data_IF_825270215621
#
_entry.id   IF_825270215621
#
_cell.length_a   1.000
_cell.length_b   1.000
_cell.length_c   1.000
_cell.angle_alpha   90.00
_cell.angle_beta   90.00
_cell.angle_gamma   90.00
#
_symmetry.space_group_name_H-M   'P 1'
#
loop_
_entity.id
_entity.type
_entity.pdbx_description
1 polymer ?
#
# COMPACT_ATOMS: atom_id res chain seq x y z
N UNK A 1 5.20 -1.50 19.36
CA UNK A 1 6.09 -0.61 19.74
C UNK A 1 7.34 -1.84 20.26
N UNK A 2 6.95 -1.98 21.39
CA UNK A 2 8.14 -2.72 22.62
C UNK A 2 8.61 -4.18 21.61
N UNK A 3 7.93 -4.89 21.01
CA UNK A 3 8.08 -5.91 20.51
C UNK A 3 9.33 -6.07 19.70
N UNK A 4 9.07 -4.79 18.68
CA UNK A 4 9.66 -4.19 17.51
C UNK A 4 11.39 -3.45 17.73
N UNK A 5 11.45 -3.01 19.16
CA UNK A 5 12.28 -2.64 19.69
C UNK A 5 13.39 -3.85 20.02
N UNK A 6 12.24 -4.76 20.88
CA UNK A 6 13.42 -6.28 21.19
C UNK A 6 13.64 -6.79 19.86
N UNK A 7 13.28 -6.92 18.89
CA UNK A 7 13.71 -7.57 17.58
C UNK A 7 14.49 -6.85 16.92
N UNK A 8 14.57 -5.64 16.98
CA UNK A 8 15.89 -4.60 16.75
C UNK A 8 17.23 -4.82 17.93
N UNK A 9 17.23 -5.43 18.60
CA UNK A 9 18.00 -5.54 19.75
C UNK A 9 18.84 -6.64 19.57
N UNK A 10 17.81 -7.58 19.31
CA UNK A 10 18.93 -8.81 18.82
C UNK A 10 19.29 -9.00 17.35
N UNK A 11 18.71 -8.35 16.58
CA UNK A 11 19.00 -8.31 15.07
C UNK A 11 20.66 -8.74 14.89
N UNK A 12 21.15 -9.10 14.13
CA UNK A 12 22.89 -9.29 13.63
C UNK A 12 22.63 -8.02 12.77
N UNK A 13 21.57 -7.84 12.10
CA UNK A 13 21.67 -7.01 10.88
C UNK A 13 20.44 -5.91 10.81
N UNK A 14 20.86 -4.99 10.24
CA UNK A 14 19.88 -3.97 10.63
C UNK A 14 18.18 -4.07 10.23
N UNK A 15 17.48 -4.22 10.88
CA UNK A 15 15.87 -4.53 10.29
C UNK A 15 14.99 -3.29 9.74
N UNK A 16 14.56 -3.57 8.26
CA UNK A 16 13.87 -2.74 7.85
C UNK A 16 12.66 -2.78 7.97
N UNK A 17 11.94 -1.96 8.56
CA UNK A 17 10.16 -1.68 9.20
C UNK A 17 9.55 -1.51 7.45
N UNK A 18 8.75 -2.25 7.31
CA UNK A 18 7.70 -1.31 6.67
C UNK A 18 5.98 -1.16 7.11
N UNK A 19 5.46 -0.57 6.61
CA UNK A 19 3.92 -0.07 6.95
C UNK A 19 3.15 -0.17 6.21
N UNK A 20 1.61 -0.92 6.30
CA UNK A 20 0.54 -0.96 5.06
C UNK A 20 -1.02 -0.81 6.02
N UNK A 21 -1.40 0.19 6.06
CA UNK A 21 -2.91 0.60 6.02
C UNK A 21 -3.99 -0.12 5.94
N UNK A 22 -5.11 -0.89 6.67
CA UNK A 22 -6.31 -1.82 6.10
C UNK A 22 -6.85 -0.71 5.88
N UNK A 23 -7.20 0.48 6.82
CA UNK A 23 -8.59 1.19 7.00
C UNK A 23 -7.99 2.61 7.59
N UNK A 24 -8.53 3.73 6.44
CA UNK A 24 -8.85 5.17 7.40
C UNK A 24 -10.01 4.76 8.62
N UNK A 25 -9.70 5.95 9.33
CA UNK A 25 -11.07 6.26 10.07
C UNK A 25 -12.39 6.65 9.47
N UNK A 26 -13.23 5.74 9.74
CA UNK A 26 -14.82 5.70 9.50
C UNK A 26 -15.40 7.37 9.27
N UNK A 27 -14.86 8.12 9.41
CA UNK A 27 -15.48 9.46 8.92
C UNK A 27 -15.04 9.97 7.69
N UNK A 28 -13.67 9.31 7.19
CA UNK A 28 -13.47 9.58 5.62
C UNK A 28 -13.55 8.62 4.34
N UNK A 29 -14.74 7.78 4.95
CA UNK A 29 -15.14 6.77 4.07
C UNK A 29 -16.48 6.67 3.45
N UNK A 30 -16.66 6.37 2.12
CA UNK A 30 -18.42 6.84 1.69
C UNK A 30 -19.44 5.82 2.26
N UNK A 31 -18.94 4.46 3.17
CA UNK A 31 -19.53 4.01 3.64
C UNK A 31 -20.00 4.22 5.38
N UNK A 32 -18.85 4.90 5.90
CA UNK A 32 -18.94 5.43 7.28
C UNK A 32 -18.47 3.86 8.41
N UNK A 33 -18.13 2.96 7.68
CA UNK A 33 -17.81 1.66 8.35
C UNK A 33 -16.54 1.09 8.01
N UNK A 34 -15.83 0.33 8.70
CA UNK A 34 -14.55 -0.04 9.13
C UNK A 34 -14.20 -1.06 8.03
N UNK A 35 -15.32 -2.02 7.40
CA UNK A 35 -15.34 -3.09 6.79
C UNK A 35 -16.57 -2.57 5.69
N UNK A 36 -16.39 -4.03 4.41
CA UNK A 36 -17.26 -3.75 3.19
C UNK A 36 -16.87 -2.80 2.06
N UNK A 37 -17.83 -2.72 1.21
CA UNK A 37 -16.94 -1.55 0.00
C UNK A 37 -17.43 -0.55 0.56
N UNK A 38 -16.35 0.25 0.56
CA UNK A 38 -15.94 1.49 0.86
C UNK A 38 -14.55 2.28 0.55
N UNK A 39 -14.84 3.83 -0.35
CA UNK A 39 -13.23 4.41 -0.56
C UNK A 39 -13.63 5.82 0.19
N UNK A 40 -12.30 6.46 -0.01
CA UNK A 40 -12.90 7.94 0.96
C UNK A 40 -13.42 8.43 0.20
N UNK A 41 -14.15 9.33 0.61
CA UNK A 41 -14.98 10.39 0.15
C UNK A 41 -14.75 11.36 -0.41
N UNK A 42 -15.31 12.09 -1.43
CA UNK A 42 -14.88 13.11 -2.40
C UNK A 42 -14.07 12.58 -3.24
N UNK A 43 -12.90 13.33 -4.23
CA UNK A 43 -11.90 13.05 -5.12
C UNK A 43 -10.16 13.26 -4.05
N UNK A 44 -9.15 12.52 -4.97
CA UNK A 44 -7.81 12.86 -4.99
C UNK A 44 -7.42 14.50 -4.97
N UNK A 45 -6.42 15.02 -3.75
CA UNK A 45 -6.45 16.45 -3.80
C UNK A 45 -7.59 17.15 -3.04
N UNK A 46 -8.35 16.85 -2.34
CA UNK A 46 -9.17 17.12 -1.73
C UNK A 46 -9.12 17.34 0.16
N UNK A 47 -9.83 17.52 0.97
CA UNK A 47 -9.46 17.59 2.41
C UNK A 47 -9.72 16.15 3.12
N UNK A 48 -10.18 15.25 2.34
CA UNK A 48 -10.45 13.73 2.75
C UNK A 48 -9.31 13.36 2.41
N UNK A 49 -8.35 13.35 1.07
CA UNK A 49 -7.46 12.65 0.85
C UNK A 49 -5.95 13.38 1.27
N UNK A 50 -5.82 14.56 1.48
CA UNK A 50 -5.04 15.42 2.07
C UNK A 50 -5.14 15.32 3.76
N UNK A 51 -5.94 14.64 4.26
CA UNK A 51 -6.26 13.98 5.81
C UNK A 51 -5.28 13.02 5.95
N UNK A 52 -5.85 12.17 5.01
CA UNK A 52 -5.62 10.61 4.39
C UNK A 52 -4.10 10.50 4.60
N UNK A 53 -3.42 11.40 4.03
CA UNK A 53 -1.55 11.51 3.52
C UNK A 53 -1.43 12.29 4.60
N UNK A 54 -2.03 13.08 5.61
CA UNK A 54 -0.99 13.37 6.61
C UNK A 54 -1.10 12.52 7.70
N UNK A 55 -2.32 11.52 7.57
CA UNK A 55 -2.29 10.19 8.83
C UNK A 55 -0.87 8.92 8.60
N UNK A 56 -0.84 9.06 7.59
CA UNK A 56 0.82 8.47 6.90
C UNK A 56 1.90 9.06 7.77
N UNK A 57 1.87 10.75 7.49
CA UNK A 57 3.13 11.42 8.17
C UNK A 57 3.01 11.27 9.96
N UNK A 58 1.96 11.58 9.73
CA UNK A 58 1.47 11.02 11.76
C UNK A 58 1.93 10.01 12.30
N UNK A 59 1.47 8.80 11.26
CA UNK A 59 2.12 7.80 11.96
C UNK A 59 4.03 7.72 11.91
N UNK A 60 4.38 7.95 10.95
CA UNK A 60 5.73 7.93 11.24
C UNK A 60 6.22 8.88 12.00
N UNK A 61 5.89 9.93 12.30
CA UNK A 61 6.33 11.21 13.00
C UNK A 61 5.98 10.42 15.01
N UNK A 62 4.92 9.51 15.08
CA UNK A 62 4.75 8.92 15.96
C UNK A 62 5.85 7.71 16.71
N UNK A 63 5.62 7.06 15.61
CA UNK A 63 7.15 5.90 15.59
C UNK A 63 8.40 6.55 15.77
N UNK A 64 9.04 7.76 15.11
CA UNK A 64 10.30 8.01 15.48
C UNK A 64 10.57 8.40 16.47
N UNK A 65 9.31 9.24 17.31
CA UNK A 65 9.36 9.58 18.80
C UNK A 65 9.97 8.37 19.95
N UNK A 66 9.98 6.73 19.04
CA UNK A 66 10.29 5.40 19.95
C UNK A 66 11.20 5.04 18.87
N UNK A 67 11.87 5.81 18.37
CA UNK A 67 13.72 5.33 17.74
C UNK A 67 13.26 4.28 16.91
N UNK A 68 11.93 4.39 16.18
CA UNK A 68 11.40 3.44 15.58
C UNK A 68 11.69 4.17 13.84
N UNK A 69 12.37 3.90 12.77
CA UNK A 69 12.23 4.07 11.61
C UNK A 69 11.20 3.16 10.52
N UNK A 70 10.93 3.59 9.54
CA UNK A 70 10.44 2.68 8.63
C UNK A 70 11.33 2.95 7.34
N UNK A 71 11.81 1.56 6.54
CA UNK A 71 12.36 2.01 5.00
C UNK A 71 11.28 1.62 4.15
N UNK A 72 9.59 1.42 4.30
CA UNK A 72 8.90 1.71 3.71
C UNK A 72 7.51 1.73 3.83
N UNK A 73 6.47 2.41 3.26
CA UNK A 73 5.15 2.21 3.19
C UNK A 73 4.46 1.59 2.02
N UNK A 74 3.16 0.98 2.43
CA UNK A 74 2.37 0.66 0.94
C UNK A 74 1.34 1.37 0.58
N UNK A 75 0.99 1.85 -0.01
CA UNK A 75 -0.51 3.12 -0.59
C UNK A 75 -1.43 2.69 0.10
N UNK A 76 -1.40 1.26 0.98
CA UNK A 76 -2.80 0.71 1.03
C UNK A 76 -2.79 -0.63 1.21
N UNK A 77 -3.18 -1.43 1.93
CA UNK A 77 -3.18 -2.91 1.99
C UNK A 77 -4.43 -3.53 1.33
N UNK A 78 -4.33 -3.93 0.61
CA UNK A 78 -5.74 -5.22 -0.51
C UNK A 78 -6.53 -3.75 -0.80
N UNK A 79 -6.06 -2.56 -1.92
CA UNK A 79 -6.96 -1.86 -2.00
C UNK A 79 -8.15 -2.69 -2.94
N UNK A 80 -8.64 -3.86 -3.59
CA UNK A 80 -9.37 -4.16 -4.17
C UNK A 80 -10.06 -4.75 -3.37
N UNK A 81 -9.79 -5.38 -2.14
CA UNK A 81 -10.74 -5.49 -0.43
C UNK A 81 -11.67 -4.40 -0.60
N UNK A 82 -11.55 -3.23 -0.39
CA UNK A 82 -12.45 -2.34 -0.40
C UNK A 82 -13.49 -2.41 -1.71
N UNK A 83 -13.31 -2.77 -2.72
CA UNK A 83 -14.55 -2.86 -3.66
C UNK A 83 -15.23 -3.97 -3.29
N UNK A 84 -15.50 -4.97 -2.17
CA UNK A 84 -16.05 -5.78 -2.16
C UNK A 84 -16.79 -5.69 -0.87
N UNK A 85 -18.42 -5.75 -1.57
CA UNK A 85 -19.52 -5.26 -0.94
C UNK A 85 -19.84 -5.74 0.32
N UNK A 86 -19.04 -6.93 0.57
CA UNK A 86 -19.46 -7.87 1.89
C UNK A 86 -18.09 -7.94 2.55
N UNK A 87 -17.14 -7.30 2.19
CA UNK A 87 -15.75 -7.37 2.63
C UNK A 87 -15.70 -7.72 4.17
N UNK A 88 -15.19 -8.81 4.84
CA UNK A 88 -15.14 -8.80 6.44
C UNK A 88 -14.60 -8.23 6.99
N UNK A 89 -13.87 -7.94 7.25
CA UNK A 89 -12.81 -6.97 7.69
C UNK A 89 -12.09 -5.74 7.34
N UNK A 90 -11.24 -5.03 7.81
CA UNK A 90 -10.38 -3.81 7.83
C UNK A 90 -10.05 -3.65 6.58
N UNK A 91 -10.71 -2.84 5.14
CA UNK A 91 -10.72 -2.35 3.87
C UNK A 91 -10.82 -0.98 3.87
N UNK A 92 -9.99 -0.59 2.64
CA UNK A 92 -9.77 0.99 2.15
C UNK A 92 -9.98 0.81 0.31
N UNK A 93 -10.93 0.83 -0.14
CA UNK A 93 -10.92 0.69 -1.49
C UNK A 93 -10.38 1.68 -2.71
N UNK A 94 -9.55 0.97 -3.31
CA UNK A 94 -9.28 2.03 -4.49
C UNK A 94 -8.90 1.62 -5.94
N UNK A 95 -9.48 2.13 -6.82
CA UNK A 95 -9.05 2.09 -8.17
C UNK A 95 -7.70 1.80 -8.30
N UNK A 96 -7.03 1.22 -9.59
CA UNK A 96 -5.61 1.82 -10.30
C UNK A 96 -5.73 3.09 -10.61
N UNK A 97 -6.32 3.49 -11.19
CA UNK A 97 -6.72 5.34 -10.98
C UNK A 97 -6.50 6.13 -9.54
N UNK A 98 -7.42 5.72 -8.81
CA UNK A 98 -7.72 6.50 -7.69
C UNK A 98 -6.73 6.14 -6.83
N UNK A 99 -5.64 5.17 -7.18
CA UNK A 99 -4.58 5.26 -5.96
C UNK A 99 -3.32 5.95 -7.08
N UNK A 100 -3.40 6.09 -8.30
CA UNK A 100 -2.68 6.30 -8.99
C UNK A 100 -2.71 8.15 -8.30
N UNK A 101 -4.05 8.82 -8.53
CA UNK A 101 -4.22 9.70 -7.97
C UNK A 101 -4.01 10.78 -6.81
N UNK A 102 -4.30 9.78 -6.00
CA UNK A 102 -4.19 9.96 -4.39
C UNK A 102 -2.94 9.65 -4.05
N UNK A 103 -1.77 9.33 -4.98
CA UNK A 103 -0.26 9.15 -4.79
C UNK A 103 0.42 10.41 -5.38
N UNK A 104 -0.19 10.94 -6.78
CA UNK A 104 0.26 12.27 -7.34
C UNK A 104 0.24 13.46 -6.71
N UNK A 105 -1.87 13.62 -5.95
CA UNK A 105 -1.65 15.02 -5.48
C UNK A 105 -1.33 15.15 -3.98
N UNK A 106 -1.68 13.69 -3.37
CA UNK A 106 -1.61 13.88 -1.80
C UNK A 106 -0.64 13.28 -1.02
N UNK A 107 -0.69 12.05 -1.33
CA UNK A 107 0.35 11.33 -0.49
C UNK A 107 1.74 11.40 -1.06
N UNK A 108 2.36 11.54 -2.33
CA UNK A 108 3.56 11.65 -2.53
C UNK A 108 4.10 13.02 -1.86
N UNK A 109 3.26 13.82 -2.43
CA UNK A 109 4.00 15.51 -2.17
C UNK A 109 3.99 15.50 -0.87
N UNK A 110 2.86 15.29 0.24
CA UNK A 110 2.91 14.83 1.90
C UNK A 110 3.75 14.55 2.59
N UNK A 111 4.72 12.76 1.36
CA UNK A 111 6.10 12.21 2.09
C UNK A 111 7.54 12.99 1.77
N UNK A 112 7.04 13.41 0.54
CA UNK A 112 8.62 13.91 -0.15
C UNK A 112 8.72 15.84 0.75
N UNK A 113 7.50 16.19 1.25
CA UNK A 113 7.73 17.54 2.13
C UNK A 113 7.55 17.35 3.86
N UNK A 114 7.87 16.06 4.02
CA UNK A 114 7.91 15.52 5.43
C UNK A 114 9.57 15.59 5.50
N UNK A 115 9.79 15.33 6.92
CA UNK A 115 11.25 14.68 7.31
C UNK A 115 11.17 13.18 7.02
N UNK A 116 9.83 12.79 6.56
CA UNK A 116 10.59 11.23 6.14
C UNK A 116 10.17 10.67 4.60
N UNK A 117 10.70 11.99 3.86
CA UNK A 117 11.20 12.10 2.43
C UNK A 117 11.66 10.70 1.73
N UNK A 118 12.60 10.46 2.62
CA UNK A 118 13.50 8.96 2.29
C UNK A 118 12.68 7.49 2.28
N UNK A 119 11.71 7.58 3.02
CA UNK A 119 10.80 6.52 2.97
C UNK A 119 10.63 6.03 1.51
N UNK A 120 10.47 4.45 1.35
CA UNK A 120 9.97 4.37 0.14
C UNK A 120 8.47 4.36 0.03
N UNK A 121 7.88 3.99 -1.11
CA UNK A 121 6.30 4.16 -1.37
C UNK A 121 6.15 3.05 -2.18
N UNK A 122 5.26 2.01 -2.06
CA UNK A 122 5.01 0.79 -2.71
C UNK A 122 3.59 1.04 -3.06
N UNK A 123 3.08 1.00 -4.08
CA UNK A 123 1.82 0.48 -4.57
C UNK A 123 1.50 -1.03 -4.70
N UNK A 124 -0.21 -1.11 -4.89
CA UNK A 124 -0.69 -1.98 -5.41
C UNK A 124 -0.87 -2.89 -3.56
N UNK A 125 0.49 -3.51 -3.16
CA UNK A 125 0.18 -4.63 -1.95
C UNK A 125 -0.71 -5.71 -2.05
N UNK A 126 -1.07 -6.16 -2.99
CA UNK A 126 -2.25 -6.80 -3.65
C UNK A 126 -1.78 -7.98 -4.42
N UNK A 127 -3.02 -9.15 -4.66
CA UNK A 127 -2.64 -10.05 -5.40
C UNK A 127 -1.57 -9.81 -6.83
N UNK A 128 -0.52 -10.77 -6.59
CA UNK A 128 -0.25 -10.72 -8.35
C UNK A 128 -0.77 -10.53 -9.31
N UNK A 129 -2.31 -11.63 -9.87
CA UNK A 129 -3.01 -11.08 -10.67
C UNK A 129 -3.52 -9.96 -11.01
N UNK A 130 -3.44 -8.62 -10.43
CA UNK A 130 -3.69 -7.32 -10.56
C UNK A 130 -3.11 -6.56 -11.59
N UNK A 131 -1.90 -7.68 -11.79
CA UNK A 131 -0.73 -7.32 -12.68
C UNK A 131 -0.51 -8.03 -14.04
N UNK A 132 -0.25 -7.20 -14.99
CA UNK A 132 0.62 -5.79 -14.68
C UNK A 132 -0.39 -4.31 -15.23
N UNK A 133 -1.93 -4.88 -15.40
CA UNK A 133 -3.03 -3.81 -15.10
C UNK A 133 -2.31 -2.34 -14.59
N UNK A 134 -2.38 -3.05 -12.88
CA UNK A 134 -2.06 -1.65 -12.24
C UNK A 134 -1.32 -1.41 -12.20
N UNK A 135 0.25 -1.65 -11.86
CA UNK A 135 1.41 -1.15 -12.77
C UNK A 135 1.23 0.21 -14.18
N UNK A 136 0.17 -0.63 -14.83
CA UNK A 136 0.70 0.19 -16.39
C UNK A 136 0.10 1.08 -15.96
N UNK A 137 -1.38 1.49 -15.18
CA UNK A 137 -1.98 2.25 -14.87
C UNK A 137 -1.63 3.55 -14.12
N UNK A 138 -0.63 3.54 -12.58
CA UNK A 138 -0.23 4.11 -11.72
C UNK A 138 1.07 4.81 -12.43
N UNK A 139 1.93 3.48 -13.22
CA UNK A 139 3.39 3.88 -13.29
C UNK A 139 3.77 4.63 -14.70
N UNK A 140 2.49 4.58 -15.55
CA UNK A 140 2.44 5.41 -16.62
C UNK A 140 2.10 6.66 -16.82
N UNK A 141 2.27 7.23 -15.37
CA UNK A 141 1.33 8.22 -14.87
C UNK A 141 2.93 9.27 -14.13
N UNK A 142 3.57 10.14 -15.07
CA UNK A 142 4.72 11.07 -14.46
C UNK A 142 4.94 11.26 -13.58
N UNK A 143 3.62 11.76 -12.43
CA UNK A 143 3.68 12.48 -11.57
C UNK A 143 3.61 11.17 -10.44
N UNK A 144 3.11 10.20 -10.30
CA UNK A 144 2.64 9.38 -9.84
C UNK A 144 3.97 8.83 -9.66
N UNK A 145 4.51 8.15 -10.98
CA UNK A 145 5.35 7.09 -10.82
C UNK A 145 6.63 8.01 -9.81
N UNK A 146 7.06 9.36 -10.32
CA UNK A 146 8.21 9.80 -9.44
C UNK A 146 7.96 9.58 -7.77
N UNK A 147 6.87 9.21 -6.96
CA UNK A 147 7.43 9.31 -6.01
C UNK A 147 7.14 7.70 -5.57
N UNK A 148 7.12 6.79 -6.53
CA UNK A 148 6.92 5.52 -6.10
C UNK A 148 8.31 4.78 -6.39
N UNK A 149 8.43 4.07 -5.29
CA UNK A 149 9.69 2.74 -5.28
C UNK A 149 9.86 1.72 -5.96
N UNK A 150 8.50 0.78 -5.52
CA UNK A 150 8.09 -0.41 -6.20
C UNK A 150 6.95 -0.82 -6.02
N UNK A 151 6.64 -1.77 -6.03
CA UNK A 151 5.47 -2.87 -5.98
C UNK A 151 5.08 -4.09 -5.07
N UNK A 152 4.15 -3.99 -4.00
CA UNK A 152 3.65 -4.85 -3.06
C UNK A 152 3.18 -5.97 -3.89
N UNK A 153 3.26 -6.86 -3.98
CA UNK A 153 2.54 -8.37 -3.94
C UNK A 153 1.97 -9.35 -2.79
N UNK A 154 1.23 -10.47 -3.16
CA UNK A 154 0.44 -10.93 -2.27
C UNK A 154 0.41 -12.39 -3.24
N UNK A 155 0.17 -13.49 -2.65
CA UNK A 155 0.28 -15.09 -3.04
C UNK A 155 -0.85 -15.66 -3.08
N UNK A 156 -2.01 -15.43 -2.12
CA UNK A 156 -3.23 -16.57 -1.96
C UNK A 156 -4.38 -16.47 -3.38
N UNK A 157 -3.67 -15.82 -4.25
CA UNK A 157 -4.55 -15.88 -5.77
C UNK A 157 -3.69 -16.83 -7.06
N UNK A 158 -2.25 -17.14 -6.32
CA UNK A 158 -1.46 -17.71 -7.32
C UNK A 158 -1.65 -18.83 -8.43
N UNK A 159 -2.49 -19.32 -8.06
CA UNK A 159 -3.21 -20.88 -9.16
C UNK A 159 -3.94 -19.74 -9.95
N UNK A 160 -4.70 -18.94 -9.78
CA UNK A 160 -5.42 -18.19 -11.18
C UNK A 160 -4.18 -18.01 -12.23
N UNK A 161 -3.21 -17.82 -12.23
CA UNK A 161 -2.17 -17.52 -13.43
C UNK A 161 -0.61 -17.69 -13.18
N UNK A 162 -0.02 -18.10 -14.14
CA UNK A 162 1.46 -18.20 -13.52
C UNK A 162 2.20 -17.35 -14.00
N UNK A 163 3.42 -16.72 -12.77
CA UNK A 163 3.92 -15.99 -12.51
C UNK A 163 4.60 -15.32 -13.77
N UNK A 164 4.62 -16.05 -15.11
CA UNK A 164 5.12 -14.76 -16.52
C UNK A 164 4.19 -14.05 -16.77
N UNK A 165 3.13 -14.35 -16.53
CA UNK A 165 2.05 -13.71 -17.36
C UNK A 165 1.58 -12.20 -16.22
N UNK A 166 2.33 -11.85 -14.88
CA UNK A 166 1.78 -11.98 -13.83
C UNK A 166 3.71 -10.59 -13.85
N UNK A 167 4.55 -11.22 -12.94
CA UNK A 167 5.18 -10.51 -12.65
C UNK A 167 6.64 -10.35 -13.39
N UNK A 168 6.88 -11.45 -14.71
CA UNK A 168 7.78 -11.50 -15.52
C UNK A 168 7.42 -9.97 -16.69
N UNK A 169 6.12 -10.06 -16.80
CA UNK A 169 5.73 -8.62 -17.58
C UNK A 169 5.77 -7.75 -17.02
N UNK A 170 5.32 -7.74 -15.77
CA UNK A 170 5.56 -6.38 -14.71
C UNK A 170 6.88 -5.83 -14.84
N UNK A 171 7.89 -7.00 -14.51
CA UNK A 171 9.51 -6.30 -14.29
C UNK A 171 9.74 -5.92 -15.96
N UNK A 172 9.24 -6.14 -17.15
CA UNK A 172 10.07 -6.32 -18.65
C UNK A 172 9.11 -4.86 -18.74
N UNK A 173 8.23 -4.59 -18.24
CA UNK A 173 7.66 -2.75 -18.54
C UNK A 173 8.41 -2.21 -17.95
N UNK A 174 8.66 -2.42 -16.27
CA UNK A 174 9.11 -1.15 -15.17
C UNK A 174 10.02 -1.30 -14.53
N UNK A 175 11.49 -1.50 -15.24
CA UNK A 175 12.35 -2.94 -14.46
C UNK A 175 13.25 -1.79 -13.81
N UNK A 176 12.84 -0.74 -13.55
CA UNK A 176 13.51 0.53 -12.51
C UNK A 176 12.44 0.06 -11.18
N UNK A 177 11.84 -0.43 -10.82
CA UNK A 177 10.96 -0.30 -9.93
C UNK A 177 10.82 -2.02 -9.11
N UNK A 178 11.21 -1.64 -7.98
CA UNK A 178 11.49 -3.17 -7.77
C UNK A 178 9.93 -3.75 -7.26
N UNK A 179 10.02 -5.14 -7.09
CA UNK A 179 9.20 -6.17 -7.11
C UNK A 179 9.35 -6.76 -5.00
N UNK A 180 8.28 -6.31 -4.60
CA UNK A 180 8.26 -7.09 -3.24
C UNK A 180 6.85 -7.80 -2.57
N UNK A 181 7.64 -9.22 -2.71
CA UNK A 181 6.43 -9.94 -1.73
C UNK A 181 6.29 -9.33 -0.37
N UNK A 182 5.49 -8.45 -0.07
CA UNK A 182 4.55 -8.15 0.95
C UNK A 182 4.33 -8.96 1.82
N UNK A 183 3.16 -10.31 1.48
CA UNK A 183 2.81 -10.96 2.42
C UNK A 183 2.38 -12.23 1.96
N UNK A 184 2.43 -13.26 2.83
CA UNK A 184 2.03 -14.78 2.02
C UNK A 184 1.48 -15.60 3.60
N UNK A 185 0.51 -15.88 3.40
CA UNK A 185 0.46 -17.17 4.51
C UNK A 185 -0.41 -18.64 3.75
N UNK A 186 -0.07 -19.29 4.20
CA UNK A 186 -0.55 -20.85 4.42
C UNK A 186 -1.74 -20.82 5.05
N UNK A 187 -2.90 -20.29 3.96
CA UNK A 187 -4.61 -20.72 4.65
C UNK A 187 -5.08 -21.94 4.16
N UNK A 188 -6.14 -22.19 4.35
CA UNK A 188 -7.16 -23.05 3.48
C UNK A 188 -8.31 -22.48 2.87
N UNK A 189 -7.96 -23.31 1.60
CA UNK A 189 -9.23 -23.12 0.20
C UNK A 189 -10.01 -23.26 1.24
N UNK A 190 -11.64 -22.28 0.71
CA UNK A 190 -12.91 -22.72 1.38
C UNK A 190 -13.33 -24.12 0.67
N UNK A 191 -12.59 -25.06 -0.43
CA UNK A 191 -13.38 -26.73 -0.58
C UNK A 191 -12.42 -27.22 -0.22
N UNK A 192 -11.11 -26.88 0.79
CA UNK A 192 -10.56 -27.68 2.10
C UNK A 192 -10.94 -27.87 2.84
#
# INVERSE_FOLDING_TARGET
IPILQAAQAVAKRPLSLYASPWTSPVWMKTNGAMTGRGTLKGSPGDKYHRAWAKYFIRFLDEYAKHNLTFWAVTAGNEPTAGEIVFYPFQCLGFSPEHQRDFIAQDLGPALANSSHRHVQLIILDDQRVMLPYWAEVVLKDPVAASYISGIGIHWYLDFLAPIDLTLSITHHLFPNYFLLSTEASTGSYFWE
#
